data_IF_360055259841
#
_entry.id   IF_360055259841
#
_cell.length_a   1.000
_cell.length_b   1.000
_cell.length_c   1.000
_cell.angle_alpha   90.00
_cell.angle_beta   90.00
_cell.angle_gamma   90.00
#
_symmetry.space_group_name_H-M   'P 1'
#
loop_
_entity.id
_entity.type
_entity.pdbx_description
1 polymer ?
#
# COMPACT_ATOMS: atom_id res chain seq x y z
N UNK A 1 13.33 20.85 11.44
CA UNK A 1 12.79 20.35 10.36
C UNK A 1 12.66 18.90 10.83
N UNK A 2 11.03 18.53 10.47
CA UNK A 2 10.47 17.24 10.85
C UNK A 2 10.48 16.67 10.06
N UNK A 3 11.46 15.76 9.37
CA UNK A 3 11.37 14.72 8.56
C UNK A 3 10.31 13.80 9.21
N UNK A 4 8.93 13.52 8.14
CA UNK A 4 8.42 12.33 8.29
C UNK A 4 9.56 11.22 8.24
N UNK A 5 9.39 10.53 9.41
CA UNK A 5 9.81 9.07 9.25
C UNK A 5 9.09 7.91 8.64
N UNK A 6 8.89 8.32 7.24
CA UNK A 6 8.72 6.86 6.72
C UNK A 6 9.52 5.92 7.27
N UNK A 7 9.11 4.85 7.76
CA UNK A 7 9.54 3.30 8.65
C UNK A 7 10.55 3.07 7.66
N UNK A 8 12.08 2.52 8.32
CA UNK A 8 13.26 2.53 7.32
C UNK A 8 12.48 1.02 6.88
N UNK A 9 12.96 1.00 5.09
CA UNK A 9 12.86 -0.44 4.60
C UNK A 9 13.63 -1.49 5.54
N UNK A 10 12.75 -2.20 6.10
CA UNK A 10 13.85 -3.65 7.54
C UNK A 10 13.45 -4.94 6.50
N UNK A 11 13.78 -5.18 5.05
CA UNK A 11 13.47 -7.06 4.89
C UNK A 11 14.58 -7.68 5.89
N UNK A 12 13.27 -8.51 6.32
CA UNK A 12 13.03 -9.75 6.69
C UNK A 12 14.53 -9.72 8.12
N UNK A 13 14.01 -10.46 8.86
CA UNK A 13 14.64 -11.88 10.07
C UNK A 13 15.48 -11.34 10.41
N UNK A 14 15.98 -11.41 11.82
CA UNK A 14 16.22 -12.16 13.06
C UNK A 14 16.25 -11.29 14.09
N UNK A 15 16.12 -12.29 15.40
CA UNK A 15 15.98 -11.88 16.95
C UNK A 15 17.00 -11.09 17.44
N UNK A 16 17.10 -10.44 17.93
CA UNK A 16 17.93 -9.38 18.72
C UNK A 16 17.38 -8.37 19.70
N UNK A 17 16.83 -8.53 21.13
CA UNK A 17 16.78 -8.55 22.33
C UNK A 17 18.31 -7.98 22.30
N UNK A 18 18.39 -6.13 22.69
CA UNK A 18 19.13 -5.55 23.70
C UNK A 18 18.37 -4.17 23.84
N UNK A 19 18.16 -4.23 25.21
CA UNK A 19 17.92 -3.13 26.67
C UNK A 19 19.58 -1.63 26.48
N UNK A 20 18.78 -0.81 26.17
CA UNK A 20 18.42 -0.22 27.55
C UNK A 20 18.15 1.69 27.60
N UNK A 21 17.27 1.96 28.08
CA UNK A 21 17.42 3.87 28.05
C UNK A 21 16.16 4.50 28.01
N UNK A 22 15.43 4.30 28.87
CA UNK A 22 14.58 5.34 29.84
C UNK A 22 13.92 6.49 28.72
N UNK A 23 12.57 5.50 28.05
CA UNK A 23 11.57 6.79 27.83
C UNK A 23 10.50 6.27 28.91
N UNK A 24 10.15 7.60 29.87
CA UNK A 24 9.14 7.55 31.03
C UNK A 24 7.27 7.11 30.44
N UNK A 25 6.91 6.18 31.04
CA UNK A 25 5.65 5.80 31.13
C UNK A 25 4.51 7.11 30.79
N UNK A 26 4.17 7.56 29.28
CA UNK A 26 2.74 8.52 29.06
C UNK A 26 1.83 7.33 28.76
N UNK A 27 1.39 6.91 29.69
CA UNK A 27 -0.56 6.57 29.39
C UNK A 27 -0.15 5.86 28.08
N UNK A 28 -0.25 4.31 28.45
CA UNK A 28 -1.15 3.43 27.41
C UNK A 28 -2.41 3.17 28.54
N UNK A 29 -3.50 4.63 27.98
CA UNK A 29 -4.63 4.31 29.37
C UNK A 29 -5.39 4.67 28.66
N UNK A 30 -5.48 5.19 27.27
CA UNK A 30 -7.04 5.69 26.74
C UNK A 30 -7.32 4.35 26.04
N UNK A 31 -6.81 3.23 25.06
CA UNK A 31 -7.61 2.34 24.74
C UNK A 31 -8.28 1.18 25.64
N UNK A 32 -7.82 1.02 27.07
CA UNK A 32 -8.48 0.40 27.56
C UNK A 32 -9.66 0.71 28.10
N UNK A 33 -9.94 1.76 27.56
CA UNK A 33 -12.02 2.13 27.99
C UNK A 33 -12.90 1.52 26.85
N UNK A 34 -12.24 1.26 26.20
CA UNK A 34 -13.20 1.04 24.70
C UNK A 34 -13.74 -0.21 25.26
N UNK A 35 -13.62 -1.09 25.57
CA UNK A 35 -14.25 -2.71 25.90
C UNK A 35 -16.10 -2.33 26.02
N UNK A 36 -16.35 -1.28 25.88
CA UNK A 36 -18.02 -0.79 26.26
C UNK A 36 -18.67 -0.05 25.11
N UNK A 37 -17.38 -0.15 24.08
CA UNK A 37 -18.12 1.38 23.11
C UNK A 37 -18.57 0.60 21.88
N UNK A 38 -17.60 -0.44 21.59
CA UNK A 38 -18.21 -0.78 20.07
C UNK A 38 -20.19 -0.90 19.28
N UNK A 39 -21.01 -1.38 21.13
CA UNK A 39 -22.44 -1.10 20.43
C UNK A 39 -22.26 0.66 20.25
N UNK A 40 -21.65 1.56 21.30
CA UNK A 40 -22.80 3.20 21.20
C UNK A 40 -22.62 3.36 20.07
N UNK A 41 -21.72 3.59 19.27
CA UNK A 41 -21.12 4.42 17.86
C UNK A 41 -21.86 3.38 16.78
N UNK A 42 -22.29 2.68 16.74
CA UNK A 42 -22.92 1.52 15.49
C UNK A 42 -24.31 1.31 16.30
N UNK A 43 -25.25 1.90 17.17
CA UNK A 43 -26.35 1.58 17.77
C UNK A 43 -26.97 2.94 17.92
N UNK A 44 -25.90 4.14 17.71
CA UNK A 44 -26.46 5.42 18.07
C UNK A 44 -27.67 5.73 16.86
N UNK A 45 -28.92 6.04 17.22
CA UNK A 45 -30.08 6.79 16.33
C UNK A 45 -29.13 7.94 15.42
N UNK A 46 -29.29 7.49 13.84
CA UNK A 46 -28.46 8.45 13.51
C UNK A 46 -29.31 9.67 12.80
N UNK A 47 -29.29 10.56 13.31
CA UNK A 47 -29.54 12.26 13.37
C UNK A 47 -29.92 12.48 11.84
N UNK A 48 -31.35 12.25 11.81
CA UNK A 48 -32.01 12.68 10.69
C UNK A 48 -32.63 14.35 10.55
N UNK A 49 -32.70 14.45 9.70
CA UNK A 49 -33.77 15.82 9.15
C UNK A 49 -35.41 15.12 8.54
N UNK A 50 -36.11 15.90 8.67
CA UNK A 50 -37.31 15.55 8.20
C UNK A 50 -37.99 15.05 7.04
N UNK A 51 -36.98 15.47 6.18
CA UNK A 51 -36.74 14.62 5.11
C UNK A 51 -36.05 13.08 4.46
N UNK A 52 -35.51 13.03 5.75
CA UNK A 52 -34.65 11.62 6.39
C UNK A 52 -33.10 11.96 5.54
N UNK A 53 -32.56 13.16 5.16
CA UNK A 53 -31.17 13.40 5.17
C UNK A 53 -30.33 13.55 6.37
N UNK A 54 -29.30 13.38 6.05
CA UNK A 54 -28.17 13.19 7.45
C UNK A 54 -27.55 14.69 7.72
N UNK A 55 -28.18 14.88 9.41
CA UNK A 55 -27.84 16.23 10.11
C UNK A 55 -26.27 15.90 10.40
N UNK A 56 -25.34 16.27 9.50
CA UNK A 56 -23.89 16.57 9.87
C UNK A 56 -23.64 17.69 11.00
N UNK A 57 -23.40 17.44 11.75
CA UNK A 57 -22.45 18.72 12.77
C UNK A 57 -21.14 18.86 12.64
N UNK A 58 -21.22 20.12 12.35
CA UNK A 58 -19.70 21.01 12.34
C UNK A 58 -18.71 20.05 13.26
N UNK A 59 -17.53 19.59 12.82
CA UNK A 59 -16.38 19.35 13.61
C UNK A 59 -15.34 19.87 13.39
N UNK A 60 -14.98 20.79 14.06
CA UNK A 60 -14.08 22.03 14.07
C UNK A 60 -12.67 21.66 14.93
N UNK A 61 -11.07 22.01 13.89
CA UNK A 61 -9.97 21.64 14.42
C UNK A 61 -9.43 22.70 15.68
N UNK A 62 -9.37 22.27 16.90
CA UNK A 62 -8.49 22.66 17.58
C UNK A 62 -7.31 24.01 16.71
N UNK A 63 -7.08 24.86 17.00
CA UNK A 63 -5.91 25.73 16.53
C UNK A 63 -3.95 24.77 16.54
N UNK A 64 -4.25 24.26 17.08
CA UNK A 64 -2.81 23.48 17.05
C UNK A 64 -2.99 22.17 16.65
N UNK A 65 -4.32 21.48 16.50
CA UNK A 65 -4.20 20.53 15.68
C UNK A 65 -4.51 21.03 14.12
N UNK A 66 -5.07 22.34 13.76
CA UNK A 66 -4.98 22.79 12.88
C UNK A 66 -3.38 23.20 12.14
N UNK A 67 -2.19 23.77 12.84
CA UNK A 67 -1.40 23.90 12.13
C UNK A 67 -0.31 22.48 12.24
N UNK A 68 -0.47 21.77 13.13
CA UNK A 68 0.09 20.69 13.05
C UNK A 68 -0.42 19.68 11.63
N UNK A 69 -1.87 19.93 11.15
CA UNK A 69 -2.19 19.44 9.79
C UNK A 69 -1.57 19.93 8.74
N UNK A 70 -1.65 21.24 8.83
CA UNK A 70 -0.49 21.85 8.02
C UNK A 70 0.97 21.25 7.61
N UNK A 71 1.32 21.39 8.72
CA UNK A 71 2.94 21.06 8.95
C UNK A 71 3.25 19.47 8.08
N UNK A 72 1.84 18.72 8.05
CA UNK A 72 1.99 17.31 7.14
C UNK A 72 1.73 17.25 6.14
N UNK A 73 0.54 17.96 5.71
CA UNK A 73 0.27 18.50 4.63
C UNK A 73 1.20 18.95 3.59
N UNK A 74 2.11 19.67 3.82
CA UNK A 74 3.06 20.54 3.07
C UNK A 74 4.54 19.53 3.38
N UNK A 75 4.34 18.50 4.17
CA UNK A 75 5.91 17.83 4.37
C UNK A 75 5.16 16.10 3.36
N UNK A 76 3.91 15.80 2.95
CA UNK A 76 3.46 15.05 2.15
C UNK A 76 3.58 15.70 1.02
N UNK A 77 3.24 17.00 0.39
CA UNK A 77 3.45 17.24 -0.85
C UNK A 77 4.81 17.66 -1.40
N UNK A 78 5.93 18.30 -0.27
CA UNK A 78 7.00 18.09 -0.53
C UNK A 78 7.92 16.81 -1.43
N UNK A 79 7.01 15.27 -0.63
CA UNK A 79 7.54 14.39 -1.31
C UNK A 79 6.57 13.71 -2.75
N UNK A 80 5.73 14.49 -3.11
CA UNK A 80 4.96 14.21 -4.06
C UNK A 80 6.08 14.73 -5.76
N UNK A 81 6.86 15.18 -5.97
CA UNK A 81 7.97 15.78 -6.57
C UNK A 81 8.22 14.40 -7.30
N UNK A 82 8.66 14.67 -8.65
CA UNK A 82 9.25 14.11 -9.31
C UNK A 82 10.48 12.68 -8.77
N UNK A 83 11.40 13.44 -7.77
CA UNK A 83 11.88 12.68 -7.29
C UNK A 83 11.50 12.13 -5.71
N UNK A 84 10.91 12.44 -5.11
CA UNK A 84 10.27 12.47 -3.97
C UNK A 84 9.63 10.49 -3.81
N UNK A 85 10.04 10.36 -2.63
CA UNK A 85 9.66 9.09 -1.71
C UNK A 85 7.81 8.58 -2.52
N UNK A 86 7.26 9.20 -2.55
CA UNK A 86 5.78 9.35 -3.13
C UNK A 86 5.28 9.70 -4.26
N UNK A 87 6.36 9.57 -5.31
CA UNK A 87 6.56 9.90 -6.48
C UNK A 87 5.65 9.00 -8.22
N UNK A 88 5.60 7.42 -7.38
CA UNK A 88 5.17 6.56 -7.75
C UNK A 88 3.72 6.18 -7.30
N UNK A 89 3.19 6.90 -6.15
CA UNK A 89 2.21 6.52 -5.41
C UNK A 89 1.02 7.97 -4.86
N UNK A 90 1.81 9.09 -6.51
CA UNK A 90 1.02 10.49 -6.42
C UNK A 90 -0.56 10.62 -6.07
N UNK A 91 -1.23 9.33 -6.72
CA UNK A 91 -2.43 9.56 -7.07
C UNK A 91 -3.62 9.49 -5.31
N UNK A 92 -2.61 8.50 -4.60
CA UNK A 92 -3.00 7.99 -3.14
C UNK A 92 -2.16 8.90 -2.12
N UNK A 93 -1.06 9.81 -2.45
CA UNK A 93 -0.48 10.76 -1.65
C UNK A 93 -0.54 12.22 -1.65
N UNK A 94 -1.40 12.71 -2.81
CA UNK A 94 -2.07 13.71 -2.97
C UNK A 94 -3.32 14.03 -2.07
N UNK A 95 -3.66 13.05 -1.96
CA UNK A 95 -5.37 12.67 -1.24
C UNK A 95 -4.87 12.02 0.68
N UNK A 96 -3.91 12.37 1.17
CA UNK A 96 -3.37 11.30 2.33
C UNK A 96 -3.51 12.49 2.97
N UNK A 97 -3.60 13.70 3.27
CA UNK A 97 -3.97 14.85 4.29
C UNK A 97 -5.05 14.73 4.57
N UNK A 98 -6.16 15.16 2.94
CA UNK A 98 -7.29 15.46 3.56
C UNK A 98 -8.13 13.91 4.40
N UNK A 99 -7.31 12.54 4.05
CA UNK A 99 -7.48 11.01 4.83
C UNK A 99 -7.45 11.22 6.02
N UNK A 100 -6.20 12.42 6.57
CA UNK A 100 -5.66 12.37 7.61
C UNK A 100 -6.54 12.90 8.14
N UNK A 101 -7.61 13.80 7.89
CA UNK A 101 -8.48 14.99 8.41
C UNK A 101 -9.51 14.19 8.44
N UNK A 102 -10.08 13.21 7.87
CA UNK A 102 -10.81 12.20 7.94
C UNK A 102 -10.47 10.91 9.50
N UNK A 103 -9.59 10.65 9.06
CA UNK A 103 -9.36 9.53 9.84
C UNK A 103 -9.36 10.19 11.42
N UNK A 104 -8.92 11.18 12.10
CA UNK A 104 -8.67 12.17 13.23
C UNK A 104 -10.18 12.35 13.22
N UNK A 105 -10.97 13.03 12.06
CA UNK A 105 -12.50 13.33 12.96
C UNK A 105 -13.07 12.27 13.19
N UNK A 106 -12.76 10.44 12.88
CA UNK A 106 -13.57 9.69 12.87
C UNK A 106 -12.80 9.07 14.78
N UNK A 107 -11.69 9.55 15.04
CA UNK A 107 -11.33 9.07 16.03
C UNK A 107 -11.99 9.69 17.54
N UNK A 108 -11.90 11.20 16.96
CA UNK A 108 -12.72 12.39 17.87
C UNK A 108 -13.72 12.09 17.75
N UNK A 109 -14.94 11.44 16.92
CA UNK A 109 -16.01 11.34 17.12
C UNK A 109 -16.32 10.22 18.02
N UNK A 110 -15.38 9.09 17.78
CA UNK A 110 -15.26 7.68 18.67
C UNK A 110 -14.91 8.12 20.21
N UNK A 111 -13.88 9.20 20.07
CA UNK A 111 -13.89 9.21 21.57
C UNK A 111 -14.71 10.75 22.17
N UNK A 112 -15.92 10.91 21.73
CA UNK A 112 -16.37 11.40 22.03
C UNK A 112 -16.49 13.36 22.38
N UNK A 113 -14.93 13.60 21.47
CA UNK A 113 -14.68 14.88 21.13
C UNK A 113 -15.27 15.67 20.44
N UNK A 114 -15.98 17.14 21.15
CA UNK A 114 -16.43 17.99 20.26
C UNK A 114 -15.16 18.34 19.32
N UNK A 115 -14.22 18.39 19.59
CA UNK A 115 -13.25 19.12 18.69
C UNK A 115 -12.26 18.21 18.20
N UNK A 116 -11.60 18.16 16.57
CA UNK A 116 -10.33 17.34 16.58
C UNK A 116 -9.29 17.84 17.13
N UNK A 117 -8.50 17.43 18.25
CA UNK A 117 -7.16 17.68 19.10
C UNK A 117 -5.84 17.41 18.18
N UNK A 118 -4.74 17.87 18.89
CA UNK A 118 -3.89 17.82 18.12
C UNK A 118 -2.60 16.28 18.27
N UNK A 119 -3.69 15.38 19.37
CA UNK A 119 -3.56 13.91 18.98
C UNK A 119 -4.24 13.25 18.69
N UNK A 120 -5.40 13.51 18.18
CA UNK A 120 -6.11 12.63 16.82
C UNK A 120 -5.52 12.68 15.41
N UNK A 121 -4.97 14.17 15.58
CA UNK A 121 -3.63 14.50 14.15
C UNK A 121 -2.93 13.51 13.99
N UNK A 122 -1.87 13.59 15.37
CA UNK A 122 -0.86 12.32 15.22
C UNK A 122 -1.10 11.12 15.14
N UNK A 123 -2.21 10.45 16.07
CA UNK A 123 -2.64 9.11 15.73
C UNK A 123 -3.22 8.58 14.51
N UNK A 124 -4.10 9.77 13.28
CA UNK A 124 -4.30 9.31 12.39
C UNK A 124 -3.52 9.70 11.41
N UNK A 125 -2.27 10.43 11.76
CA UNK A 125 -0.58 10.41 10.83
C UNK A 125 -0.31 8.66 10.79
N UNK A 126 -0.39 8.46 12.03
CA UNK A 126 0.59 7.29 11.96
C UNK A 126 -0.09 5.89 11.40
N UNK A 127 -1.66 6.11 11.08
CA UNK A 127 -2.52 5.01 10.36
C UNK A 127 -1.97 5.48 8.92
N UNK A 128 -2.23 6.68 8.75
CA UNK A 128 -1.96 7.36 7.46
C UNK A 128 -0.53 7.25 6.10
N UNK A 129 0.21 7.21 6.98
CA UNK A 129 1.72 7.02 6.96
C UNK A 129 1.91 5.39 6.99
N UNK A 130 1.32 4.40 7.61
CA UNK A 130 1.50 3.38 7.10
C UNK A 130 0.45 3.08 5.90
N UNK A 131 -0.55 3.22 5.66
CA UNK A 131 -1.42 3.31 4.48
C UNK A 131 -0.52 3.82 3.48
N UNK A 132 0.03 4.81 3.24
CA UNK A 132 1.15 5.09 2.11
C UNK A 132 2.28 4.21 1.91
N UNK A 133 3.04 4.00 2.76
CA UNK A 133 3.83 2.70 3.32
C UNK A 133 3.44 1.45 2.11
N UNK A 134 2.30 1.23 2.42
CA UNK A 134 1.70 -0.33 1.88
C UNK A 134 1.30 -0.05 0.67
N UNK A 135 0.57 1.34 0.05
CA UNK A 135 0.83 1.75 -0.93
C UNK A 135 1.81 1.72 -2.02
N UNK A 136 2.76 1.87 -1.55
CA UNK A 136 4.34 2.04 -2.25
C UNK A 136 4.88 1.01 -2.65
N UNK A 137 4.93 -0.39 -1.46
CA UNK A 137 5.18 -1.78 -0.83
C UNK A 137 4.37 -2.37 -2.54
N UNK A 138 3.22 -2.06 -2.49
CA UNK A 138 2.11 -2.78 -3.68
C UNK A 138 2.28 -2.33 -5.14
N UNK A 139 2.65 -0.86 -5.48
CA UNK A 139 2.75 -0.25 -6.60
C UNK A 139 4.26 -0.91 -7.24
N UNK A 140 5.21 -1.01 -6.18
CA UNK A 140 6.43 -1.25 -6.73
C UNK A 140 6.34 -2.91 -7.02
N UNK A 141 5.69 -3.82 -6.28
CA UNK A 141 5.84 -5.18 -6.30
C UNK A 141 4.60 -5.63 -7.38
N UNK A 142 4.05 -4.50 -7.97
CA UNK A 142 2.81 -5.33 -9.08
C UNK A 142 2.96 -5.80 -10.57
N UNK A 143 4.68 -4.50 -11.28
CA UNK A 143 4.99 -5.77 -12.30
C UNK A 143 5.75 -6.74 -12.18
N UNK A 144 6.22 -7.31 -11.04
CA UNK A 144 6.77 -8.27 -10.44
C UNK A 144 5.91 -9.68 -10.60
N UNK A 145 4.75 -8.93 -10.16
CA UNK A 145 3.46 -9.87 -10.28
C UNK A 145 3.13 -10.54 -11.67
N UNK A 146 2.59 -9.01 -12.19
CA UNK A 146 2.11 -9.62 -13.62
C UNK A 146 3.35 -10.22 -14.30
N UNK A 147 4.30 -10.12 -14.36
CA UNK A 147 5.16 -11.18 -15.41
C UNK A 147 5.08 -12.33 -14.50
N UNK A 148 4.85 -12.74 -13.22
CA UNK A 148 4.88 -14.10 -13.34
C UNK A 148 3.57 -14.49 -13.59
N UNK A 149 2.17 -14.02 -13.54
CA UNK A 149 1.10 -13.95 -13.99
C UNK A 149 0.72 -14.50 -15.59
N UNK A 150 2.15 -13.57 -16.31
CA UNK A 150 1.97 -13.73 -17.53
C UNK A 150 2.82 -15.06 -18.06
N UNK A 151 4.03 -15.00 -17.24
CA UNK A 151 4.47 -16.57 -17.54
C UNK A 151 3.62 -17.48 -17.26
N UNK A 152 3.49 -18.25 -16.00
CA UNK A 152 2.51 -19.22 -15.38
C UNK A 152 1.21 -19.13 -17.00
N UNK A 153 0.99 -18.43 -17.40
CA UNK A 153 -0.32 -18.29 -18.31
C UNK A 153 0.73 -18.42 -19.88
N UNK A 154 1.69 -18.08 -19.85
CA UNK A 154 2.73 -18.52 -21.16
C UNK A 154 2.96 -20.37 -20.68
N UNK A 155 3.11 -20.58 -19.47
CA UNK A 155 3.65 -22.34 -19.40
C UNK A 155 2.88 -22.94 -19.45
N UNK A 156 1.01 -22.99 -19.24
CA UNK A 156 0.12 -23.44 -19.27
C UNK A 156 0.11 -23.59 -20.99
N UNK A 157 0.14 -22.50 -21.50
CA UNK A 157 -0.12 -22.02 -23.43
C UNK A 157 0.82 -23.16 -23.93
N UNK A 158 2.00 -23.49 -23.60
CA UNK A 158 3.00 -24.03 -24.08
C UNK A 158 2.33 -25.58 -23.78
N UNK A 159 2.21 -26.07 -22.83
CA UNK A 159 1.51 -27.28 -22.55
C UNK A 159 0.99 -27.98 -23.15
N UNK A 160 -0.48 -26.95 -22.96
CA UNK A 160 -1.69 -27.28 -24.00
C UNK A 160 -1.53 -27.30 -25.50
N UNK A 161 -0.42 -26.56 -25.94
CA UNK A 161 0.12 -26.62 -27.54
C UNK A 161 0.89 -27.92 -27.82
N UNK A 162 1.62 -28.88 -26.82
CA UNK A 162 2.85 -29.40 -26.51
C UNK A 162 3.83 -28.94 -27.65
N UNK A 163 4.24 -27.98 -27.12
CA UNK A 163 5.27 -26.70 -27.94
C UNK A 163 6.71 -27.11 -26.81
N UNK A 164 6.98 -28.29 -26.93
CA UNK A 164 8.22 -28.64 -26.38
C UNK A 164 9.77 -28.39 -26.40
N UNK A 165 9.99 -27.51 -27.85
CA UNK A 165 10.86 -27.19 -27.83
C UNK A 165 10.77 -25.67 -29.29
N UNK A 166 11.48 -24.48 -28.77
CA UNK A 166 11.15 -23.12 -29.45
C UNK A 166 12.47 -22.15 -29.21
N UNK A 167 12.65 -21.32 -30.45
CA UNK A 167 13.83 -20.22 -30.34
C UNK A 167 12.74 -19.08 -29.87
N UNK A 168 13.22 -18.23 -29.42
CA UNK A 168 12.52 -16.53 -29.31
C UNK A 168 11.99 -16.57 -30.30
N UNK A 169 12.62 -16.55 -31.57
CA UNK A 169 11.85 -15.91 -32.82
C UNK A 169 10.43 -16.98 -32.95
N UNK A 170 10.74 -18.35 -32.71
CA UNK A 170 9.50 -18.87 -33.01
C UNK A 170 7.82 -18.34 -31.87
N UNK A 171 8.57 -18.02 -30.49
CA UNK A 171 7.41 -17.46 -30.06
C UNK A 171 7.14 -16.30 -30.36
N UNK A 172 7.99 -15.24 -30.76
CA UNK A 172 7.38 -14.37 -30.95
C UNK A 172 6.33 -14.23 -32.29
N UNK A 173 6.44 -14.54 -33.05
CA UNK A 173 6.06 -15.20 -34.56
C UNK A 173 4.67 -15.71 -34.33
N UNK A 174 4.80 -17.08 -33.40
CA UNK A 174 3.48 -18.36 -33.15
C UNK A 174 2.81 -18.23 -31.83
N UNK A 175 3.53 -17.46 -31.18
CA UNK A 175 3.08 -17.65 -29.63
C UNK A 175 1.87 -17.13 -29.41
N UNK A 176 1.48 -16.57 -27.95
CA UNK A 176 -0.36 -16.09 -27.49
C UNK A 176 -0.11 -14.83 -27.93
N UNK A 177 -1.18 -14.09 -28.07
CA UNK A 177 -0.85 -12.58 -28.57
C UNK A 177 0.00 -11.93 -26.99
N UNK A 178 -0.05 -12.32 -26.37
CA UNK A 178 0.39 -10.97 -24.73
C UNK A 178 1.31 -11.47 -24.51
N UNK A 179 2.24 -12.63 -25.14
CA UNK A 179 3.58 -13.16 -25.11
C UNK A 179 4.31 -11.86 -25.74
N UNK A 180 3.64 -11.95 -27.52
CA UNK A 180 4.31 -10.88 -28.49
C UNK A 180 4.51 -9.56 -28.34
N UNK A 181 3.83 -9.26 -27.28
CA UNK A 181 4.02 -7.79 -27.27
C UNK A 181 5.30 -7.07 -27.73
N UNK A 182 6.21 -7.45 -27.60
CA UNK A 182 7.64 -7.16 -27.75
C UNK A 182 8.55 -8.38 -27.36
N UNK A 183 9.94 -8.16 -28.04
CA UNK A 183 10.64 -9.14 -28.44
C UNK A 183 11.24 -9.10 -26.70
N UNK A 184 11.66 -7.87 -25.63
CA UNK A 184 11.67 -7.56 -24.54
C UNK A 184 11.12 -8.08 -23.63
N UNK A 185 9.65 -7.66 -23.77
CA UNK A 185 8.60 -8.58 -22.65
C UNK A 185 8.71 -10.31 -23.04
N UNK A 186 8.78 -10.79 -24.17
CA UNK A 186 8.77 -12.29 -24.20
C UNK A 186 10.42 -12.67 -23.78
N UNK A 187 11.05 -12.20 -23.62
CA UNK A 187 12.00 -12.27 -22.91
C UNK A 187 12.38 -12.45 -21.62
N UNK A 188 11.36 -11.39 -20.86
CA UNK A 188 10.78 -11.46 -19.00
C UNK A 188 10.37 -12.07 -19.05
N UNK A 189 9.14 -13.05 -20.07
CA UNK A 189 8.45 -14.19 -19.32
C UNK A 189 9.54 -15.29 -19.15
N UNK A 190 10.51 -15.96 -20.41
CA UNK A 190 11.11 -16.98 -20.34
C UNK A 190 12.35 -16.62 -19.53
N UNK A 191 12.67 -15.59 -19.12
CA UNK A 191 13.66 -15.50 -17.78
C UNK A 191 12.93 -16.17 -16.49
N UNK A 192 11.54 -15.71 -16.51
CA UNK A 192 11.13 -16.24 -15.29
C UNK A 192 10.90 -17.71 -15.36
N UNK A 193 10.21 -18.51 -16.38
CA UNK A 193 10.03 -19.17 -16.46
C UNK A 193 11.60 -20.46 -16.19
N UNK A 194 12.66 -20.21 -16.83
CA UNK A 194 14.11 -20.74 -16.56
C UNK A 194 14.30 -20.42 -14.80
N UNK A 195 14.21 -19.32 -14.55
CA UNK A 195 14.47 -19.24 -13.00
C UNK A 195 13.79 -20.23 -12.00
N UNK A 196 12.67 -20.60 -12.49
CA UNK A 196 11.28 -21.47 -11.79
C UNK A 196 11.79 -23.26 -12.27
N UNK A 197 12.98 -23.02 -13.15
CA UNK A 197 13.42 -24.19 -13.75
C UNK A 197 12.58 -24.90 -14.69
N UNK A 198 11.03 -24.30 -15.19
CA UNK A 198 10.14 -24.70 -16.26
C UNK A 198 10.91 -24.87 -17.45
N UNK A 199 11.57 -24.17 -17.95
CA UNK A 199 12.28 -24.54 -18.86
C UNK A 199 14.07 -24.85 -18.77
N UNK A 200 14.35 -25.39 -19.93
CA UNK A 200 16.10 -25.29 -20.52
C UNK A 200 16.46 -24.51 -21.38
N UNK A 201 17.60 -23.70 -21.52
CA UNK A 201 18.20 -23.34 -22.48
C UNK A 201 19.42 -24.06 -22.80
N UNK A 202 20.04 -23.88 -23.89
CA UNK A 202 21.17 -24.45 -24.77
C UNK A 202 21.81 -23.36 -25.27
N UNK A 203 21.31 -21.66 -25.23
CA UNK A 203 21.51 -20.49 -25.22
C UNK A 203 20.86 -19.80 -26.75
N UNK A 204 20.25 -20.69 -27.38
CA UNK A 204 19.45 -20.98 -28.97
C UNK A 204 18.08 -20.92 -29.00
N UNK A 205 17.78 -22.13 -28.34
CA UNK A 205 16.48 -22.82 -28.07
C UNK A 205 16.14 -23.05 -26.33
N UNK A 206 14.90 -23.02 -26.22
CA UNK A 206 14.16 -23.36 -25.01
C UNK A 206 13.50 -24.53 -24.72
N UNK A 207 13.62 -25.29 -24.16
CA UNK A 207 12.67 -26.98 -23.74
C UNK A 207 12.36 -26.35 -22.67
N UNK A 208 11.17 -27.42 -22.69
CA UNK A 208 9.80 -27.51 -21.70
C UNK A 208 9.48 -28.00 -20.75
N UNK A 209 10.60 -28.48 -19.36
CA UNK A 209 10.51 -29.67 -18.44
C UNK A 209 9.27 -30.08 -18.48
N UNK A 210 8.78 -31.39 -18.86
CA UNK A 210 7.56 -32.12 -18.01
C UNK A 210 7.81 -32.41 -17.05
N UNK A 211 6.63 -31.67 -15.75
CA UNK A 211 6.79 -31.79 -14.54
C UNK A 211 5.51 -32.73 -14.60
#
# INVERSE_FOLDING_TARGET
MLRIRIFPRTAKSNLCLLETGQAEHASCGAFAKAAGHEDFVLLQPLSLSSDGALRLSPLNLSPLARRRWIDLHDAIEAQLGEFGELASIRPSGSKAADNLLRVAGILAVVEESSVVEVDHIQRASTLVGYYLTEIQRLTEQEPVCRVKEEADRLLRWLQVKDWKRFSIRDLNRNGPRFARKSSRHATKLLVELLDHQWLITDGHTFEVRHV
#
